data_IF_306873994645
#
_entry.id   IF_306873994645
#
_cell.length_a   1.000
_cell.length_b   1.000
_cell.length_c   1.000
_cell.angle_alpha   90.00
_cell.angle_beta   90.00
_cell.angle_gamma   90.00
#
_symmetry.space_group_name_H-M   'P 1'
#
loop_
_entity.id
_entity.type
_entity.pdbx_description
1 polymer ?
#
# COMPACT_ATOMS: atom_id res chain seq x y z
N UNK A 1 24.33 -3.61 -24.51
CA UNK A 1 24.72 -3.39 -23.37
C UNK A 1 23.94 -1.73 -22.67
N UNK A 2 23.55 -1.12 -23.10
CA UNK A 2 22.48 -0.54 -22.79
C UNK A 2 21.09 -0.52 -22.37
N UNK A 3 20.50 -1.81 -22.87
CA UNK A 3 18.69 -2.07 -22.28
C UNK A 3 18.79 -2.15 -20.78
N UNK A 4 19.54 -2.69 -19.78
CA UNK A 4 20.12 -3.33 -18.65
C UNK A 4 20.07 -1.80 -17.69
N UNK A 5 20.74 -0.95 -17.86
CA UNK A 5 20.67 0.29 -17.48
C UNK A 5 19.82 1.51 -17.48
N UNK A 6 19.01 1.23 -18.57
CA UNK A 6 17.81 1.74 -18.76
C UNK A 6 16.75 1.33 -18.46
N UNK A 7 16.49 0.18 -18.42
CA UNK A 7 15.40 -0.55 -17.51
C UNK A 7 15.93 -0.29 -15.56
N UNK A 8 17.55 -0.71 -15.31
CA UNK A 8 17.66 0.13 -13.49
C UNK A 8 17.26 1.23 -13.41
N UNK A 9 16.92 2.77 -14.19
CA UNK A 9 16.72 3.53 -14.47
C UNK A 9 15.46 3.68 -14.35
N UNK A 10 14.67 3.04 -15.30
CA UNK A 10 12.85 3.08 -14.95
C UNK A 10 12.32 2.73 -14.36
N UNK A 11 12.80 1.96 -13.95
CA UNK A 11 12.38 0.94 -12.40
C UNK A 11 13.27 1.91 -10.97
N UNK A 12 13.91 2.38 -10.72
CA UNK A 12 14.49 3.33 -10.25
C UNK A 12 12.98 4.84 -9.96
N UNK A 13 13.09 5.32 -10.98
CA UNK A 13 11.80 6.86 -11.44
C UNK A 13 10.72 5.86 -10.89
N UNK A 14 9.95 4.69 -11.11
CA UNK A 14 9.02 4.04 -10.63
C UNK A 14 8.42 4.25 -9.37
N UNK A 15 9.80 3.43 -8.69
CA UNK A 15 9.65 3.44 -7.26
C UNK A 15 9.98 4.56 -6.41
N UNK A 16 10.58 5.51 -7.43
CA UNK A 16 10.41 6.87 -6.27
C UNK A 16 9.13 7.63 -6.84
N UNK A 17 8.53 7.35 -7.90
CA UNK A 17 6.88 8.00 -7.81
C UNK A 17 5.94 6.78 -7.16
N UNK A 18 5.99 5.61 -6.86
CA UNK A 18 5.38 5.20 -6.07
C UNK A 18 5.33 5.60 -4.43
N UNK A 19 6.79 5.36 -4.14
CA UNK A 19 6.90 6.16 -3.06
C UNK A 19 6.63 7.32 -2.41
N UNK A 20 6.52 8.61 -3.33
CA UNK A 20 6.16 9.74 -3.26
C UNK A 20 4.31 10.01 -2.96
N UNK A 21 4.19 9.01 -3.90
CA UNK A 21 2.57 8.41 -4.18
C UNK A 21 2.09 7.95 -2.62
N UNK A 22 2.34 7.45 -2.26
CA UNK A 22 2.23 6.61 -0.81
C UNK A 22 2.29 7.70 0.34
N UNK A 23 3.77 8.19 0.30
CA UNK A 23 4.11 9.25 1.28
C UNK A 23 2.83 10.74 1.57
N UNK A 24 2.22 10.79 0.45
CA UNK A 24 1.24 11.73 0.50
C UNK A 24 0.09 11.24 1.23
N UNK A 25 -0.44 9.62 1.03
CA UNK A 25 -1.44 9.26 1.60
C UNK A 25 -2.13 9.49 3.43
N UNK A 26 -2.92 9.85 3.90
CA UNK A 26 -3.25 10.10 5.06
C UNK A 26 -3.09 8.73 5.76
N UNK A 27 -2.57 9.19 6.86
CA UNK A 27 -2.73 8.18 7.99
C UNK A 27 -4.54 7.28 8.38
N UNK A 28 -3.81 6.22 8.36
CA UNK A 28 -5.18 5.48 8.33
C UNK A 28 -6.20 5.68 9.94
N UNK A 29 -5.90 6.33 10.96
CA UNK A 29 -6.48 6.78 11.91
C UNK A 29 -7.18 8.21 11.95
N UNK A 30 -6.82 8.97 10.52
CA UNK A 30 -7.28 10.42 10.02
C UNK A 30 -7.96 10.51 9.05
N UNK A 31 -8.38 9.16 8.90
CA UNK A 31 -9.47 8.87 7.56
C UNK A 31 -10.75 8.72 8.12
N UNK A 32 -11.91 9.52 8.09
CA UNK A 32 -13.15 9.39 8.54
C UNK A 32 -13.96 8.06 7.77
N UNK A 33 -14.66 7.81 8.87
CA UNK A 33 -15.26 6.41 8.34
C UNK A 33 -16.42 6.11 6.81
N UNK A 34 -16.72 7.06 6.85
CA UNK A 34 -17.42 7.40 5.14
C UNK A 34 -16.21 6.88 3.73
N UNK A 35 -14.87 7.51 4.18
CA UNK A 35 -14.02 7.51 3.18
C UNK A 35 -13.19 6.24 3.08
N UNK A 36 -13.47 5.43 4.58
CA UNK A 36 -12.70 4.06 4.77
C UNK A 36 -12.80 3.27 3.51
N UNK A 37 -14.04 2.93 2.88
CA UNK A 37 -13.92 2.06 1.55
C UNK A 37 -13.23 2.69 0.36
N UNK A 38 -13.50 4.06 0.53
CA UNK A 38 -12.75 4.65 -1.25
C UNK A 38 -11.24 4.30 -0.62
N UNK A 39 -10.70 4.84 0.54
CA UNK A 39 -9.24 4.56 0.74
C UNK A 39 -9.07 3.31 0.46
N UNK A 40 -9.47 2.22 0.48
CA UNK A 40 -9.23 0.04 0.51
C UNK A 40 -9.28 0.07 -1.30
N UNK A 41 -9.63 0.86 -1.74
CA UNK A 41 -10.00 1.23 -3.25
C UNK A 41 -8.55 1.74 -3.96
N UNK A 42 -8.65 2.92 -3.31
CA UNK A 42 -7.30 3.67 -3.84
C UNK A 42 -6.27 3.07 -3.62
N UNK A 43 -6.18 2.10 -2.55
CA UNK A 43 -4.98 1.54 -2.20
C UNK A 43 -4.90 -0.14 -3.24
N UNK A 44 -5.75 -0.83 -3.36
CA UNK A 44 -5.94 -1.53 -4.51
C UNK A 44 -5.75 -1.32 -5.31
N UNK A 45 -6.03 0.45 -6.26
CA UNK A 45 -6.10 0.62 -7.62
C UNK A 45 -4.87 0.80 -7.77
N UNK A 46 -3.68 1.45 -6.83
CA UNK A 46 -2.65 1.56 -6.50
C UNK A 46 -1.63 0.73 -6.72
N UNK A 47 -2.43 -0.42 -6.27
CA UNK A 47 -0.95 -2.07 -6.14
C UNK A 47 -1.41 -2.47 -7.62
N UNK A 48 -2.17 -2.16 -8.89
CA UNK A 48 -2.36 -2.87 -9.96
C UNK A 48 -1.94 -1.82 -10.91
N UNK A 49 -1.74 -0.12 -10.71
CA UNK A 49 -1.42 0.80 -11.21
C UNK A 49 0.31 0.53 -11.47
N UNK A 50 0.77 0.05 -10.18
CA UNK A 50 2.11 -0.34 -9.69
C UNK A 50 2.70 -1.41 -10.31
N UNK A 51 2.71 -2.36 -10.88
CA UNK A 51 3.54 -3.49 -11.40
C UNK A 51 4.76 -3.88 -11.03
N UNK A 52 5.22 -3.07 -9.99
CA UNK A 52 6.60 -3.12 -9.77
C UNK A 52 7.47 -4.29 -9.73
N UNK A 53 6.45 -5.46 -8.19
CA UNK A 53 7.34 -6.72 -8.55
C UNK A 53 7.68 -7.26 -10.01
N UNK A 54 7.28 -7.09 -11.16
CA UNK A 54 7.12 -7.85 -12.52
C UNK A 54 8.34 -7.25 -12.69
N UNK A 55 8.36 -5.67 -13.10
CA UNK A 55 9.33 -4.80 -13.08
C UNK A 55 10.69 -5.15 -12.41
N UNK A 56 11.18 -5.21 -10.86
CA UNK A 56 12.15 -5.55 -10.29
C UNK A 56 12.73 -7.33 -10.73
N UNK A 57 11.58 -8.00 -10.93
CA UNK A 57 11.73 -9.46 -11.53
C UNK A 57 12.25 -9.42 -13.09
N UNK A 58 11.91 -8.44 -13.80
CA UNK A 58 12.21 -8.65 -15.30
C UNK A 58 13.68 -7.93 -15.03
N UNK A 59 14.34 -6.82 -14.14
CA UNK A 59 15.52 -6.65 -14.17
C UNK A 59 16.37 -7.30 -13.34
N UNK A 60 15.85 -8.02 -12.62
CA UNK A 60 16.80 -9.66 -12.17
C UNK A 60 17.14 -10.55 -13.02
N UNK A 61 16.10 -10.40 -13.77
CA UNK A 61 16.53 -11.63 -14.79
C UNK A 61 17.26 -11.30 -15.79
N UNK A 62 17.30 -9.80 -16.02
CA UNK A 62 18.14 -9.79 -17.20
C UNK A 62 19.73 -9.45 -16.75
N UNK A 63 19.91 -8.91 -15.18
CA UNK A 63 20.94 -9.25 -14.26
C UNK A 63 21.65 -10.71 -14.73
N UNK A 64 20.48 -11.74 -14.03
CA UNK A 64 21.17 -13.66 -13.97
C UNK A 64 21.17 -13.30 -15.93
N UNK A 65 20.72 -13.03 -16.90
CA UNK A 65 20.95 -13.28 -18.01
C UNK A 65 22.67 -13.15 -18.43
N UNK A 66 23.08 -11.71 -17.74
CA UNK A 66 23.61 -10.85 -17.74
C UNK A 66 25.15 -12.18 -17.73
N UNK A 67 25.25 -12.56 -16.27
CA UNK A 67 26.53 -12.87 -15.39
C UNK A 67 25.78 -14.79 -16.25
N UNK A 68 25.17 -15.53 -16.53
CA UNK A 68 24.94 -16.45 -17.86
C UNK A 68 25.83 -16.67 -18.76
N UNK A 69 26.23 -15.42 -18.89
CA UNK A 69 27.20 -14.85 -20.50
C UNK A 69 27.99 -14.47 -20.25
N UNK A 70 28.86 -14.75 -18.73
CA UNK A 70 29.85 -14.54 -18.25
C UNK A 70 30.25 -12.91 -18.46
N UNK A 71 29.20 -12.41 -18.24
CA UNK A 71 29.33 -10.92 -18.17
C UNK A 71 29.36 -10.50 -16.36
N UNK A 72 30.39 -10.49 -16.40
CA UNK A 72 29.98 -9.55 -14.00
C UNK A 72 29.97 -8.27 -14.28
N UNK A 73 28.66 -8.35 -13.31
CA UNK A 73 28.18 -6.76 -13.05
C UNK A 73 28.89 -6.44 -11.79
N UNK A 74 29.14 -4.72 -12.02
CA UNK A 74 30.11 -4.29 -11.31
C UNK A 74 28.66 -4.09 -9.79
N UNK A 75 29.75 -3.77 -8.42
CA UNK A 75 29.66 -3.82 -7.03
C UNK A 75 28.02 -3.19 -7.07
N UNK A 76 28.59 -1.66 -7.83
CA UNK A 76 27.32 -0.81 -8.01
C UNK A 76 26.10 -1.52 -8.14
N UNK A 77 26.05 -2.13 -9.50
CA UNK A 77 24.72 -2.45 -10.25
C UNK A 77 24.25 -3.60 -9.03
N UNK A 78 25.07 -4.27 -8.59
CA UNK A 78 24.00 -5.25 -7.75
C UNK A 78 23.53 -4.76 -6.39
N UNK A 79 24.36 -3.90 -5.69
CA UNK A 79 23.76 -2.74 -4.66
C UNK A 79 22.99 -2.37 -5.30
N UNK A 80 22.07 -1.66 -6.29
CA UNK A 80 21.40 -1.40 -6.72
C UNK A 80 19.91 -2.24 -6.62
N UNK A 81 20.27 -3.43 -7.64
CA UNK A 81 19.53 -4.31 -7.84
C UNK A 81 18.82 -5.28 -5.94
N UNK A 82 19.84 -4.96 -5.36
CA UNK A 82 19.47 -5.40 -3.36
C UNK A 82 18.26 -4.25 -3.40
N UNK A 83 18.88 -2.80 -3.83
CA UNK A 83 18.28 -2.03 -3.08
C UNK A 83 16.83 -1.72 -3.55
N UNK A 84 17.05 -1.78 -5.18
CA UNK A 84 15.20 -2.00 -5.69
C UNK A 84 14.20 -3.31 -5.04
N UNK A 85 15.23 -4.42 -4.94
CA UNK A 85 13.97 -5.37 -3.79
C UNK A 85 13.65 -4.83 -2.55
N UNK A 86 14.29 -4.43 -1.62
CA UNK A 86 14.09 -4.21 -0.69
C UNK A 86 12.99 -2.81 -0.16
N UNK A 87 13.40 -1.73 -1.34
CA UNK A 87 12.61 -0.86 -1.13
C UNK A 87 11.14 -1.34 -1.67
N UNK A 88 11.15 -2.64 -3.02
CA UNK A 88 9.33 -2.55 -3.26
C UNK A 88 9.27 -3.19 -2.04
N UNK A 89 9.86 -4.46 -1.48
CA UNK A 89 9.29 -5.45 -0.26
C UNK A 89 8.56 -4.68 1.20
N UNK A 90 9.48 -3.18 1.21
CA UNK A 90 9.41 -2.16 2.12
C UNK A 90 7.51 -1.87 1.46
N UNK A 91 7.86 -1.14 0.70
CA UNK A 91 6.64 -0.65 -0.16
C UNK A 91 4.96 -1.26 -0.09
N UNK A 92 5.76 -2.47 -0.34
CA UNK A 92 4.00 -3.49 -0.12
C UNK A 92 3.77 -4.14 0.73
N UNK A 93 4.81 -4.00 1.76
CA UNK A 93 4.38 -4.39 3.24
C UNK A 93 3.70 -3.29 3.92
N UNK A 94 4.00 -2.16 3.84
CA UNK A 94 3.35 -1.07 4.00
C UNK A 94 2.17 -0.64 3.18
N UNK A 95 1.82 -1.14 2.00
CA UNK A 95 0.37 -1.33 1.81
C UNK A 95 -0.46 -2.38 1.94
N UNK A 96 0.07 -3.55 2.32
CA UNK A 96 -0.64 -4.66 3.20
C UNK A 96 -1.41 -4.37 4.84
N UNK A 97 -0.55 -3.51 5.19
CA UNK A 97 -0.74 -2.89 6.58
C UNK A 97 -1.21 -2.07 6.44
N UNK A 98 -1.55 -0.96 5.45
CA UNK A 98 -2.56 -0.07 5.35
C UNK A 98 -3.89 -0.85 5.25
N UNK A 99 -3.67 -1.24 3.96
CA UNK A 99 -4.96 -2.08 3.51
C UNK A 99 -6.12 -3.16 5.18
N UNK A 100 -4.91 -3.40 5.85
CA UNK A 100 -5.43 -4.56 7.00
C UNK A 100 -6.12 -3.51 8.22
N UNK A 101 -5.63 -2.27 8.57
CA UNK A 101 -6.28 -1.39 9.32
C UNK A 101 -7.46 -0.74 8.87
N UNK A 102 -7.39 -0.47 7.15
CA UNK A 102 -8.37 0.22 6.74
C UNK A 102 -9.83 -0.82 6.88
N UNK A 103 -10.01 -2.29 6.74
CA UNK A 103 -10.52 -3.19 6.56
C UNK A 103 -11.13 -3.21 8.43
N UNK A 104 -9.99 -3.26 8.89
CA UNK A 104 -10.36 -3.72 10.81
C UNK A 104 -10.99 -2.23 10.92
N UNK A 105 -10.87 -1.01 10.64
CA UNK A 105 -11.47 0.15 10.94
C UNK A 105 -13.00 0.00 10.17
N UNK A 106 -13.25 -0.54 9.08
CA UNK A 106 -14.61 -0.81 8.33
C UNK A 106 -15.41 -2.04 9.12
N UNK A 107 -14.64 -3.00 9.73
CA UNK A 107 -15.37 -3.77 10.06
C UNK A 107 -15.58 -3.19 11.63
N UNK A 108 -14.80 -2.37 12.52
CA UNK A 108 -15.23 -2.20 13.26
C UNK A 108 -16.53 -0.80 13.34
N UNK A 109 -16.64 -0.49 12.41
CA UNK A 109 -17.54 0.17 12.21
C UNK A 109 -18.66 0.30 11.13
N UNK A 110 -19.02 -1.31 10.53
CA UNK A 110 -20.21 -1.44 9.95
C UNK A 110 -21.08 -1.65 10.78
N UNK A 111 -22.15 -1.82 9.98
CA UNK A 111 -23.92 -2.56 10.68
C UNK A 111 -23.96 -3.50 11.77
N UNK A 112 -23.17 -4.65 11.55
CA UNK A 112 -22.83 -5.42 13.11
C UNK A 112 -22.08 -4.94 13.82
N UNK A 113 -20.99 -4.17 14.03
CA UNK A 113 -20.41 -3.70 15.15
C UNK A 113 -21.25 -2.97 16.19
N UNK A 114 -20.30 -3.32 17.39
CA UNK A 114 -20.99 -2.62 18.90
C UNK A 114 -21.05 -1.56 18.91
N UNK A 115 -19.80 -0.47 18.33
CA UNK A 115 -19.64 0.74 18.13
C UNK A 115 -20.81 1.46 17.34
N UNK A 116 -21.60 0.68 15.93
CA UNK A 116 -22.86 1.13 15.56
C UNK A 116 -23.90 1.06 16.28
N UNK A 117 -23.89 0.02 16.90
CA UNK A 117 -24.91 -0.64 17.95
C UNK A 117 -25.03 0.24 19.57
N UNK A 118 -24.25 0.69 20.18
CA UNK A 118 -24.38 1.87 21.00
C UNK A 118 -24.36 3.24 20.87
N UNK A 119 -24.66 3.76 19.71
CA UNK A 119 -25.09 4.75 18.66
C UNK A 119 -26.05 4.68 18.88
N UNK A 120 -27.44 3.98 18.23
CA UNK A 120 -28.65 3.23 18.31
C UNK A 120 -29.13 3.76 20.05
N UNK A 121 -28.67 3.08 20.56
CA UNK A 121 -28.84 3.11 22.10
C UNK A 121 -29.29 3.77 23.27
N UNK A 122 -28.57 4.54 22.72
CA UNK A 122 -28.35 6.30 23.36
C UNK A 122 -29.23 7.27 22.85
N UNK A 123 -29.81 7.05 21.38
CA UNK A 123 -31.27 7.71 20.86
C UNK A 123 -32.54 7.39 21.41
N UNK A 124 -32.60 6.74 22.11
CA UNK A 124 -34.19 5.76 22.79
C UNK A 124 -33.94 6.07 24.00
N UNK A 125 -32.76 6.48 24.68
CA UNK A 125 -33.39 6.44 26.30
C UNK A 125 -33.51 8.11 26.50
N UNK A 126 -33.24 8.90 25.89
CA UNK A 126 -33.82 10.25 26.32
C UNK A 126 -35.27 10.97 25.74
N UNK A 127 -36.02 9.55 25.08
CA UNK A 127 -37.59 10.25 25.07
C UNK A 127 -38.17 10.02 25.75
N UNK A 128 -37.91 9.05 26.62
CA UNK A 128 -38.72 8.05 27.96
C UNK A 128 -38.58 9.25 29.26
N UNK A 129 -38.59 10.06 29.43
CA UNK A 129 -38.46 10.89 31.08
C UNK A 129 -39.09 11.91 31.00
N UNK A 130 -40.26 12.50 29.93
CA UNK A 130 -40.71 13.61 30.57
C UNK A 130 -42.23 13.60 30.19
N UNK A 131 -42.91 12.47 31.03
CA UNK A 131 -43.98 12.55 31.34
C UNK A 131 -44.62 12.29 32.56
N UNK A 132 -45.32 12.61 33.88
CA UNK A 132 -45.83 11.82 35.34
C UNK A 132 -44.52 12.45 35.56
N UNK A 133 -44.77 13.80 36.64
CA UNK A 133 -46.37 14.13 37.18
C UNK A 133 -46.00 13.28 38.71
#
# INVERSE_FOLDING_TARGET
>A
MGIFHESMDSLHDRLVAAEREVKDWPNVGDIIIGELQAEIDRTKTFQLKFPLQGEVDDVTDQANRLQEADVILSHHNVHRLEDFTQRWDSLHSMLQERLQHLQTALNAYGPNSQHFLTSKYLHVHTITNKTLG
#
